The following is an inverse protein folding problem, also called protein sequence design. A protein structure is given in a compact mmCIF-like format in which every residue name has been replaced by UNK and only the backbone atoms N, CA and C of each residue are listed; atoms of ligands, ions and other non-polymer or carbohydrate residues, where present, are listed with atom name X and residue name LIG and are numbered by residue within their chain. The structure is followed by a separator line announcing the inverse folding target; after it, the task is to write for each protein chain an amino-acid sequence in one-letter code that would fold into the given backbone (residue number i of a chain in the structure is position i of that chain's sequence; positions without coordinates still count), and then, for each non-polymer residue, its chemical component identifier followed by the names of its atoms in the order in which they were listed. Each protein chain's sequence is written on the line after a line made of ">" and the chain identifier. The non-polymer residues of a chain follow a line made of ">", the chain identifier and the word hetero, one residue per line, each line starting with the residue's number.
data_IF_317829827580
#
_entry.id   IF_317829827580
#
_cell.length_a   1.000
_cell.length_b   1.000
_cell.length_c   1.000
_cell.angle_alpha   90.00
_cell.angle_beta   90.00
_cell.angle_gamma   90.00
#
_symmetry.space_group_name_H-M   'P 1'
#
loop_
_entity.id
_entity.type
_entity.pdbx_description
1 polymer ?
#
# COMPACT_ATOMS: atom_id res chain seq x y z
N UNK A 1 -4.91 24.16 9.52
CA UNK A 1 -6.41 23.51 9.44
C UNK A 1 -6.19 22.17 9.97
N UNK A 2 -7.33 21.91 11.28
CA UNK A 2 -8.10 20.58 11.71
C UNK A 2 -7.84 19.32 11.09
N UNK A 3 -7.43 18.38 11.28
CA UNK A 3 -7.71 17.17 10.11
C UNK A 3 -9.01 17.17 10.64
N UNK A 4 -9.98 17.24 9.01
CA UNK A 4 -11.24 15.92 8.83
C UNK A 4 -11.60 14.98 8.88
N UNK A 5 -12.64 13.85 8.69
CA UNK A 5 -12.90 12.53 8.86
C UNK A 5 -14.33 12.75 8.84
N UNK A 6 -14.42 11.94 7.72
CA UNK A 6 -15.83 11.15 7.60
C UNK A 6 -16.26 10.31 8.59
N UNK A 7 -17.40 10.01 9.04
CA UNK A 7 -18.23 9.31 10.03
C UNK A 7 -19.27 9.04 9.51
N UNK A 8 -19.88 7.82 9.15
CA UNK A 8 -21.33 7.49 8.62
C UNK A 8 -22.39 8.73 8.08
N UNK A 9 -21.94 9.37 7.66
CA UNK A 9 -22.53 10.64 6.23
C UNK A 9 -22.08 11.63 6.75
N UNK A 10 -21.02 12.00 7.58
CA UNK A 10 -21.06 13.21 8.02
C UNK A 10 -19.59 13.70 8.33
N UNK A 11 -19.20 15.15 7.89
CA UNK A 11 -17.58 15.06 7.86
C UNK A 11 -17.42 15.62 9.28
N UNK A 12 -16.32 15.53 9.91
CA UNK A 12 -15.81 16.00 11.31
C UNK A 12 -14.50 16.30 12.00
N UNK A 13 -14.58 17.10 12.79
CA UNK A 13 -13.05 17.08 13.38
C UNK A 13 -12.84 15.50 13.73
N UNK A 14 -11.31 15.32 13.34
CA UNK A 14 -10.54 13.93 13.45
C UNK A 14 -10.82 13.48 15.14
N UNK A 15 -10.55 15.12 16.10
CA UNK A 15 -10.63 14.60 17.66
C UNK A 15 -12.05 14.22 18.17
N UNK A 16 -13.35 14.37 17.46
CA UNK A 16 -14.69 14.72 17.73
C UNK A 16 -14.75 13.07 17.70
N UNK A 17 -13.76 12.23 16.73
CA UNK A 17 -14.28 10.65 16.91
C UNK A 17 -13.95 10.20 17.59
N UNK A 18 -14.60 8.76 18.14
CA UNK A 18 -13.96 8.20 19.29
C UNK A 18 -14.68 6.99 19.15
N UNK A 19 -14.56 5.97 19.83
CA UNK A 19 -15.25 4.78 20.29
C UNK A 19 -15.37 4.68 21.66
N UNK A 20 -16.43 3.87 22.51
CA UNK A 20 -16.69 3.42 24.21
C UNK A 20 -15.86 2.16 23.77
N UNK A 21 -15.28 2.06 25.11
CA UNK A 21 -14.63 1.04 25.32
C UNK A 21 -15.35 -0.77 25.30
N UNK A 22 -16.23 -0.66 25.42
CA UNK A 22 -17.14 -1.73 24.81
C UNK A 22 -17.53 -2.05 23.67
N UNK A 23 -16.80 -1.02 22.38
CA UNK A 23 -16.74 -1.42 21.29
C UNK A 23 -16.45 -2.75 20.55
N UNK A 24 -17.74 -3.36 20.25
CA UNK A 24 -17.40 -5.19 19.52
C UNK A 24 -16.04 -5.30 19.07
N UNK A 25 -15.64 -4.65 18.17
CA UNK A 25 -14.49 -4.14 16.97
C UNK A 25 -12.99 -4.39 18.31
N UNK A 26 -13.06 -3.41 18.95
CA UNK A 26 -12.23 -3.36 20.13
C UNK A 26 -11.76 -5.17 20.86
N UNK A 27 -12.86 -5.81 21.22
CA UNK A 27 -12.88 -7.03 21.85
C UNK A 27 -12.45 -8.20 20.75
N UNK A 28 -12.98 -8.28 19.73
CA UNK A 28 -13.09 -8.90 18.75
C UNK A 28 -12.00 -9.08 17.34
N UNK A 29 -11.82 -7.74 16.98
CA UNK A 29 -11.08 -8.17 15.80
C UNK A 29 -12.05 -7.26 14.68
N UNK A 30 -13.43 -7.44 14.81
CA UNK A 30 -14.10 -7.05 13.55
C UNK A 30 -14.46 -6.02 13.01
N UNK A 31 -13.46 -5.78 11.83
CA UNK A 31 -13.45 -4.69 11.34
C UNK A 31 -12.32 -5.06 10.16
N UNK A 32 -13.02 -4.59 9.12
CA UNK A 32 -11.95 -4.12 7.69
C UNK A 32 -11.48 -2.56 7.59
N UNK A 33 -10.28 -2.91 6.93
CA UNK A 33 -9.68 -1.56 7.09
C UNK A 33 -9.07 -1.77 5.36
N UNK A 34 -8.61 -0.15 4.91
CA UNK A 34 -7.65 -0.30 3.97
C UNK A 34 -6.54 0.91 4.18
N UNK A 35 -5.62 1.01 3.76
CA UNK A 35 -4.56 1.68 3.43
C UNK A 35 -4.39 2.42 2.29
N UNK A 36 -4.26 3.63 1.77
CA UNK A 36 -4.14 4.53 1.00
C UNK A 36 -2.96 5.37 0.95
N UNK A 37 -2.25 5.56 -0.03
CA UNK A 37 -1.03 7.07 0.30
C UNK A 37 -1.58 7.78 -0.93
N UNK A 38 -1.47 9.07 -0.34
CA UNK A 38 -1.39 10.28 -1.39
C UNK A 38 -0.01 11.02 -1.47
N UNK A 39 0.33 11.43 -2.34
CA UNK A 39 2.02 11.63 -2.84
C UNK A 39 1.40 13.27 -3.36
N UNK A 40 2.07 14.47 -2.91
CA UNK A 40 2.01 15.42 -3.21
C UNK A 40 3.20 15.89 -4.13
N UNK A 41 2.77 16.53 -5.64
CA UNK A 41 3.52 16.75 -6.42
C UNK A 41 3.40 18.29 -5.96
N UNK A 42 4.73 18.82 -6.07
CA UNK A 42 5.17 20.30 -5.94
C UNK A 42 5.14 20.60 -7.21
N UNK A 43 5.65 19.83 -8.16
CA UNK A 43 5.60 20.59 -9.37
C UNK A 43 4.09 20.41 -10.16
N UNK A 44 3.52 19.26 -10.30
CA UNK A 44 2.26 19.92 -10.45
C UNK A 44 1.03 20.30 -9.39
N UNK A 45 1.44 21.26 -7.97
CA UNK A 45 0.41 21.69 -7.71
C UNK A 45 -0.83 20.32 -6.58
N UNK A 46 -0.50 19.21 -7.31
CA UNK A 46 -1.12 18.57 -6.68
C UNK A 46 -1.51 17.14 -5.83
N UNK A 47 -2.16 16.55 -5.24
CA UNK A 47 -1.86 15.33 -4.27
C UNK A 47 -2.63 14.05 -5.53
N UNK A 48 -2.07 13.80 -5.08
CA UNK A 48 -2.59 11.79 -5.90
C UNK A 48 -2.66 10.99 -5.02
N UNK A 49 -4.19 10.30 -4.53
CA UNK A 49 -4.06 8.90 -4.15
C UNK A 49 -4.05 8.30 -5.26
N UNK A 50 -2.60 7.26 -4.86
CA UNK A 50 -2.62 6.50 -5.88
C UNK A 50 -3.57 4.81 -5.43
N UNK A 51 -3.79 4.51 -7.24
CA UNK A 51 -4.36 3.03 -7.26
C UNK A 51 -5.80 3.28 -6.28
N UNK A 52 -6.68 4.23 -5.52
CA UNK A 52 -8.15 4.56 -5.00
C UNK A 52 -8.94 3.60 -5.17
N UNK A 53 -8.91 3.53 -6.61
CA UNK A 53 -10.20 2.49 -6.75
C UNK A 53 -10.23 1.25 -5.98
N UNK A 54 -8.54 0.56 -6.80
CA UNK A 54 -8.42 -0.49 -6.30
C UNK A 54 -8.70 -0.80 -4.73
N UNK A 55 -8.24 -0.12 -3.86
CA UNK A 55 -8.29 -0.17 -2.33
C UNK A 55 -9.60 0.05 -1.98
N UNK A 56 -10.70 0.71 -2.69
CA UNK A 56 -11.87 0.52 -2.38
C UNK A 56 -12.66 -0.46 -2.59
N UNK A 57 -12.28 -1.16 -4.34
CA UNK A 57 -13.28 -2.49 -4.39
C UNK A 57 -12.64 -3.64 -3.56
N UNK A 58 -11.01 -3.56 -3.10
CA UNK A 58 -10.31 -4.63 -2.56
C UNK A 58 -11.26 -4.29 -0.55
N UNK A 59 -11.78 -3.03 0.03
CA UNK A 59 -12.67 -2.98 0.56
C UNK A 59 -14.07 -3.15 0.70
N UNK A 60 -14.08 -3.27 -0.24
CA UNK A 60 -15.86 -3.87 -0.64
C UNK A 60 -15.28 -4.69 -0.38
N UNK A 61 -14.82 -6.01 -1.03
CA UNK A 61 -14.51 -7.41 -0.75
C UNK A 61 -14.65 -7.75 0.63
N UNK A 62 -13.29 -6.86 0.99
CA UNK A 62 -13.56 -6.98 2.27
C UNK A 62 -14.69 -7.42 3.42
N UNK A 63 -15.32 -6.08 3.12
CA UNK A 63 -16.37 -5.87 4.12
C UNK A 63 -18.10 -6.82 3.41
N UNK A 64 -17.93 -7.58 2.52
CA UNK A 64 -18.49 -9.02 1.93
C UNK A 64 -18.43 -10.03 3.08
N UNK A 65 -17.04 -10.16 3.54
CA UNK A 65 -17.14 -10.97 4.45
C UNK A 65 -17.60 -11.42 5.96
N UNK A 66 -17.76 -10.09 6.36
CA UNK A 66 -18.50 -10.20 7.60
C UNK A 66 -20.19 -9.58 7.17
N UNK A 67 -20.52 -9.32 5.87
CA UNK A 67 -21.59 -9.32 5.65
C UNK A 67 -21.84 -7.67 5.80
N UNK A 68 -20.58 -6.92 6.14
CA UNK A 68 -20.61 -5.59 6.47
C UNK A 68 -20.87 -4.94 5.18
N UNK A 69 -21.93 -3.61 5.46
CA UNK A 69 -22.15 -2.44 4.33
C UNK A 69 -21.42 -0.76 4.27
N UNK A 70 -21.14 -0.61 3.58
CA UNK A 70 -20.16 0.27 3.37
C UNK A 70 -20.74 1.45 2.83
N UNK A 71 -20.87 3.23 2.96
CA UNK A 71 -21.57 3.68 2.70
C UNK A 71 -21.12 4.71 1.13
N UNK A 72 -21.54 3.74 0.39
CA UNK A 72 -21.83 3.48 -1.14
C UNK A 72 -20.76 2.61 -1.86
N UNK A 73 -21.12 3.60 -3.08
CA UNK A 73 -19.75 2.13 -4.35
C UNK A 73 -17.98 2.79 -4.30
N UNK A 74 -17.55 2.57 -4.83
CA UNK A 74 -16.30 2.69 -5.31
C UNK A 74 -16.24 3.90 -5.40
N UNK A 75 -16.63 4.78 -6.89
CA UNK A 75 -16.89 5.89 -6.32
C UNK A 75 -17.35 7.37 -5.13
N UNK A 76 -18.64 6.95 -4.80
CA UNK A 76 -18.87 7.12 -3.42
C UNK A 76 -17.33 7.49 -2.56
N UNK A 77 -17.03 6.54 -2.40
CA UNK A 77 -15.78 6.44 -1.59
C UNK A 77 -14.85 7.08 -1.62
N UNK A 78 -14.29 7.18 -3.26
CA UNK A 78 -13.06 8.23 -3.83
C UNK A 78 -13.90 9.31 -3.31
N UNK A 79 -14.65 9.89 -3.37
CA UNK A 79 -15.38 11.09 -3.70
C UNK A 79 -15.15 11.68 -1.91
N UNK A 80 -15.52 11.04 -1.40
CA UNK A 80 -14.95 11.06 0.19
C UNK A 80 -13.89 11.24 1.01
N UNK A 81 -12.64 10.22 0.28
CA UNK A 81 -11.45 10.94 0.47
C UNK A 81 -10.82 11.80 -0.21
N UNK A 82 -11.29 12.06 -1.11
CA UNK A 82 -11.19 13.49 -2.01
C UNK A 82 -11.62 14.53 -0.62
N UNK A 83 -12.98 14.48 -0.62
CA UNK A 83 -13.25 15.53 0.06
C UNK A 83 -12.77 15.91 1.60
N UNK A 84 -11.71 14.69 2.46
CA UNK A 84 -11.89 14.95 3.49
C UNK A 84 -10.41 15.82 3.51
N UNK A 85 -9.75 15.34 2.01
CA UNK A 85 -8.11 15.72 2.33
C UNK A 85 -8.12 17.20 2.06
N UNK A 86 -9.52 18.18 0.65
CA UNK A 86 -9.54 19.11 0.78
C UNK A 86 -9.99 20.10 1.40
N UNK A 87 -11.29 19.57 2.49
CA UNK A 87 -11.55 20.18 3.35
C UNK A 87 -10.60 20.48 4.87
N UNK A 88 -9.29 19.64 5.01
CA UNK A 88 -8.57 19.46 5.60
C UNK A 88 -6.89 20.66 4.70
N UNK A 89 -7.25 20.99 3.58
CA UNK A 89 -5.89 21.73 3.16
C UNK A 89 -4.63 21.05 2.74
N UNK A 90 -4.94 19.47 2.51
CA UNK A 90 -3.56 18.82 2.72
C UNK A 90 -2.54 18.92 1.31
N UNK A 91 -1.19 19.05 1.67
CA UNK A 91 -0.41 19.50 0.55
C UNK A 91 1.31 19.14 0.91
N UNK A 92 0.86 17.49 1.40
CA UNK A 92 1.94 16.92 1.87
C UNK A 92 1.61 15.58 1.72
N UNK A 93 2.63 14.58 1.48
CA UNK A 93 2.32 13.16 1.70
C UNK A 93 1.65 12.78 2.77
N UNK A 94 0.23 11.96 2.73
CA UNK A 94 -0.72 11.39 3.53
C UNK A 94 -0.80 10.14 3.35
N UNK A 95 -1.33 9.18 4.75
CA UNK A 95 -2.27 8.31 4.46
C UNK A 95 -3.36 8.03 5.17
N UNK A 96 -4.15 7.34 4.12
CA UNK A 96 -5.59 7.98 4.21
C UNK A 96 -6.24 6.49 4.55
N UNK A 97 -6.95 6.13 5.88
CA UNK A 97 -7.56 5.32 6.62
C UNK A 97 -9.16 4.73 6.88
N UNK A 98 -9.57 4.30 5.48
CA UNK A 98 -11.03 3.91 5.79
C UNK A 98 -11.31 2.71 6.99
N UNK A 99 -11.74 2.35 7.35
CA UNK A 99 -12.13 1.25 8.49
C UNK A 99 -13.96 1.28 8.18
N UNK A 100 -14.56 0.38 7.80
CA UNK A 100 -15.79 -0.40 8.44
C UNK A 100 -15.44 -1.47 10.11
N UNK A 101 -16.16 -1.17 10.69
CA UNK A 101 -16.30 -2.02 11.88
C UNK A 101 -17.60 -2.23 12.41
N UNK A 102 -17.68 -3.35 13.73
CA UNK A 102 -18.79 -3.25 14.47
C UNK A 102 -18.72 -2.58 15.50
N UNK A 103 -19.65 -1.38 15.87
CA UNK A 103 -19.54 -0.05 16.70
C UNK A 103 -20.53 -0.99 18.10
N UNK A 104 -21.24 -1.66 17.62
CA UNK A 104 -22.35 -1.92 18.73
C UNK A 104 -21.54 -2.06 20.45
N UNK A 105 -21.87 -1.97 21.14
CA UNK A 105 -21.33 -2.18 22.70
C UNK A 105 -21.05 -3.53 23.60
N UNK A 106 -20.92 -4.22 23.82
CA UNK A 106 -21.54 -5.07 25.30
C UNK A 106 -20.77 -6.56 24.78
N UNK A 107 -20.71 -7.67 25.82
CA UNK A 107 -20.09 -9.15 25.25
C UNK A 107 -20.67 -9.80 24.78
N UNK A 108 -20.16 -10.70 24.10
CA UNK A 108 -20.78 -11.74 23.22
C UNK A 108 -20.45 -11.60 21.84
N UNK A 109 -19.70 -12.51 21.30
CA UNK A 109 -18.58 -12.68 19.93
C UNK A 109 -19.43 -12.78 18.70
N UNK A 110 -20.82 -12.92 18.77
CA UNK A 110 -22.07 -12.52 17.65
C UNK A 110 -23.18 -12.42 18.13
N UNK A 111 -24.17 -11.86 17.71
CA UNK A 111 -25.53 -10.97 17.87
C UNK A 111 -25.88 -10.33 16.77
N UNK A 112 -27.61 -10.93 16.90
CA UNK A 112 -28.42 -10.38 15.91
C UNK A 112 -28.54 -8.72 15.21
N UNK A 113 -28.20 -8.00 16.97
CA UNK A 113 -28.36 -6.30 16.72
C UNK A 113 -26.98 -5.83 16.30
N UNK A 114 -26.10 -6.61 16.03
CA UNK A 114 -25.02 -5.86 15.84
C UNK A 114 -25.11 -4.40 14.69
N UNK A 115 -24.57 -3.36 15.00
CA UNK A 115 -24.27 -1.96 14.40
C UNK A 115 -23.11 -2.12 13.73
N UNK A 116 -23.18 -1.19 12.59
CA UNK A 116 -21.55 -1.06 11.63
C UNK A 116 -21.57 0.57 12.08
N UNK A 117 -20.60 1.02 12.20
CA UNK A 117 -19.70 2.71 11.61
C UNK A 117 -18.65 1.74 10.76
N UNK A 118 -18.78 3.30 9.86
CA UNK A 118 -17.91 3.63 8.56
C UNK A 118 -16.90 4.72 9.17
N UNK A 119 -15.80 4.65 9.30
CA UNK A 119 -14.78 5.95 9.52
C UNK A 119 -13.66 6.22 8.48
N UNK A 120 -13.79 7.12 7.81
CA UNK A 120 -12.60 7.60 7.16
C UNK A 120 -11.61 8.60 7.39
N UNK A 121 -10.65 9.03 7.65
CA UNK A 121 -9.62 9.45 8.54
C UNK A 121 -7.85 9.42 7.53
N UNK A 122 -6.95 10.79 7.50
CA UNK A 122 -6.19 10.80 7.03
C UNK A 122 -4.59 10.90 8.42
N UNK A 123 -3.34 10.42 8.04
CA UNK A 123 -2.31 11.09 9.15
C UNK A 123 -1.43 11.84 8.22
N UNK A 124 -0.61 12.80 8.05
CA UNK A 124 0.98 12.66 7.74
C UNK A 124 1.65 11.55 7.28
N UNK A 125 2.01 11.24 6.61
CA UNK A 125 2.81 10.43 6.00
C UNK A 125 3.98 10.42 5.27
N UNK A 126 5.44 10.83 5.77
CA UNK A 126 6.48 10.72 4.87
C UNK A 126 7.30 9.55 4.34
N UNK A 127 8.38 9.06 4.03
CA UNK A 127 9.15 7.97 3.85
C UNK A 127 9.01 7.13 5.21
N UNK A 128 8.47 5.72 5.41
CA UNK A 128 8.63 4.84 5.97
C UNK A 128 9.51 4.18 6.51
N UNK A 129 10.49 4.20 5.13
CA UNK A 129 11.96 2.82 5.14
C UNK A 129 12.80 4.07 4.71
N UNK A 130 14.39 4.40 5.28
CA UNK A 130 15.10 4.79 5.20
C UNK A 130 16.05 3.99 3.96
N UNK A 131 16.58 5.04 2.58
CA UNK A 131 17.19 4.57 1.85
C UNK A 131 18.24 3.33 1.84
N UNK A 132 19.12 3.58 2.72
CA UNK A 132 19.81 2.05 3.15
C UNK A 132 19.15 0.70 3.12
N UNK A 133 18.18 0.40 3.09
CA UNK A 133 17.57 -1.32 3.12
C UNK A 133 17.21 -1.45 4.68
N UNK A 134 16.85 -2.56 4.62
CA UNK A 134 16.07 -3.38 6.06
C UNK A 134 17.03 -4.81 6.02
N UNK A 135 16.86 -4.79 7.26
CA UNK A 135 17.24 -6.20 8.03
C UNK A 135 15.93 -6.85 8.29
N UNK A 136 15.91 -7.73 7.99
CA UNK A 136 14.85 -8.93 8.57
C UNK A 136 15.35 -9.67 9.30
N UNK A 137 13.96 -10.72 9.84
CA UNK A 137 14.43 -12.15 10.13
C UNK A 137 13.12 -13.20 9.86
N UNK A 138 13.20 -14.17 9.65
CA UNK A 138 12.29 -15.09 9.33
C UNK A 138 11.11 -15.13 10.86
N UNK A 139 10.55 -15.02 10.64
CA UNK A 139 9.76 -15.04 12.21
C UNK A 139 9.32 -16.28 12.44
N UNK A 140 8.90 -16.80 14.03
CA UNK A 140 8.27 -18.46 14.50
C UNK A 140 6.96 -17.92 14.28
N UNK A 141 6.78 -17.28 14.09
CA UNK A 141 5.03 -16.58 13.77
C UNK A 141 4.74 -16.97 11.91
N UNK A 142 3.41 -18.00 11.94
CA UNK A 142 3.28 -17.74 10.80
C UNK A 142 1.68 -17.28 10.28
N UNK A 143 1.85 -17.14 9.33
CA UNK A 143 0.87 -16.20 8.33
C UNK A 143 -0.76 -17.16 8.50
N UNK A 144 -1.60 -16.72 9.10
CA UNK A 144 -3.00 -17.05 9.37
C UNK A 144 -3.09 -18.37 8.20
N UNK A 145 -3.52 -19.61 8.12
CA UNK A 145 -4.30 -20.21 6.83
C UNK A 145 -4.99 -19.78 6.52
N UNK A 146 -5.86 -19.96 5.40
CA UNK A 146 -6.99 -19.82 4.81
C UNK A 146 -8.27 -19.86 5.49
N UNK A 147 -8.12 -21.35 5.79
CA UNK A 147 -9.23 -22.21 6.76
C UNK A 147 -9.83 -21.77 7.87
N UNK A 148 -8.56 -20.51 8.32
CA UNK A 148 -8.38 -20.24 9.90
C UNK A 148 -8.99 -18.85 10.29
N UNK A 149 -8.44 -17.98 8.95
CA UNK A 149 -8.86 -16.74 8.90
C UNK A 149 -8.58 -16.29 7.52
N UNK A 150 -9.85 -15.73 6.64
CA UNK A 150 -9.49 -15.14 5.66
C UNK A 150 -8.58 -14.33 4.69
N UNK A 151 -7.50 -14.91 4.24
CA UNK A 151 -6.40 -13.81 4.01
C UNK A 151 -6.44 -12.88 2.82
N UNK A 152 -7.03 -13.42 2.38
CA UNK A 152 -7.60 -12.17 0.92
C UNK A 152 -8.61 -11.07 1.21
N UNK A 153 -9.09 -10.83 2.54
CA UNK A 153 -9.73 -9.58 2.91
C UNK A 153 -8.73 -9.18 4.41
N UNK A 154 -8.74 -7.65 3.85
CA UNK A 154 -8.38 -6.98 5.01
C UNK A 154 -8.80 -6.55 6.37
N UNK A 155 -8.57 -7.85 7.23
CA UNK A 155 -9.41 -7.85 8.72
C UNK A 155 -8.26 -7.08 9.84
N UNK A 156 -8.77 -6.26 10.27
CA UNK A 156 -8.32 -5.71 11.89
C UNK A 156 -7.72 -6.97 12.41
N UNK A 157 -8.66 -8.40 12.93
CA UNK A 157 -8.44 -9.16 13.90
C UNK A 157 -6.75 -10.21 13.24
N UNK A 158 -7.08 -10.08 12.01
CA UNK A 158 -5.77 -10.77 11.44
C UNK A 158 -4.63 -10.20 11.68
N UNK A 159 -4.23 -8.70 12.02
CA UNK A 159 -2.84 -8.29 12.40
C UNK A 159 -2.47 -8.20 13.57
N UNK A 160 -3.40 -8.86 14.78
CA UNK A 160 -2.67 -9.84 15.85
C UNK A 160 -1.57 -10.38 15.63
N UNK A 161 -1.66 -11.02 14.54
CA UNK A 161 -0.29 -12.15 14.88
C UNK A 161 0.99 -11.53 14.07
N UNK A 162 0.45 -10.79 13.07
CA UNK A 162 1.46 -10.16 12.41
C UNK A 162 2.29 -9.24 13.36
N UNK A 163 1.20 -8.42 14.11
CA UNK A 163 2.19 -7.36 15.10
C UNK A 163 2.98 -7.95 16.02
N UNK A 164 2.71 -9.31 16.13
CA UNK A 164 3.60 -10.07 17.24
C UNK A 164 5.15 -10.86 16.21
N UNK A 165 4.99 -11.22 15.12
CA UNK A 165 5.79 -11.24 14.29
C UNK A 165 6.98 -9.88 14.18
N UNK A 166 6.37 -8.93 13.61
CA UNK A 166 7.07 -7.14 13.69
C UNK A 166 7.89 -7.65 15.17
N UNK A 167 7.11 -7.42 16.57
CA UNK A 167 7.43 -7.00 17.64
C UNK A 167 8.48 -8.07 18.34
N UNK A 168 8.78 -9.56 17.11
CA UNK A 168 9.60 -10.65 17.40
C UNK A 168 11.34 -9.96 17.08
N UNK A 169 10.98 -9.76 15.47
CA UNK A 169 11.61 -8.61 14.73
C UNK A 169 12.40 -8.20 15.79
N UNK A 170 11.49 -6.79 15.91
CA UNK A 170 11.93 -6.07 16.86
C UNK A 170 13.07 -5.98 17.35
N UNK A 171 12.54 -6.80 19.14
CA UNK A 171 13.38 -7.64 19.57
C UNK A 171 14.33 -8.21 19.55
N UNK A 172 14.65 -9.18 18.69
CA UNK A 172 16.09 -9.69 17.51
C UNK A 172 17.00 -8.73 17.02
N UNK A 173 16.09 -7.21 17.02
CA UNK A 173 17.22 -6.08 16.30
C UNK A 173 17.43 -6.50 14.83
N UNK A 174 15.83 -6.75 14.82
CA UNK A 174 15.68 -6.38 12.67
C UNK A 174 14.94 -5.43 12.40
N UNK A 175 14.84 -5.17 11.41
CA UNK A 175 13.34 -3.46 10.95
C UNK A 175 12.14 -4.53 10.88
N UNK A 176 12.19 -6.00 10.52
CA UNK A 176 11.04 -5.86 9.93
C UNK A 176 10.76 -7.89 9.51
N UNK A 177 9.66 -8.52 9.82
CA UNK A 177 9.33 -9.76 10.08
C UNK A 177 9.33 -10.17 8.53
N UNK A 178 9.77 -11.33 7.98
CA UNK A 178 9.42 -12.37 6.83
C UNK A 178 8.56 -13.55 7.74
N UNK A 179 7.02 -13.40 7.39
CA UNK A 179 6.12 -14.20 7.66
C UNK A 179 6.72 -16.13 6.84
N UNK A 180 6.13 -17.20 7.42
CA UNK A 180 6.00 -18.47 6.42
C UNK A 180 4.33 -18.68 6.55
N UNK A 181 3.83 -19.54 5.72
CA UNK A 181 2.58 -20.46 5.48
C UNK A 181 2.85 -21.30 6.77
N UNK A 182 1.78 -22.05 6.69
CA UNK A 182 2.25 -23.03 8.31
C UNK A 182 2.63 -24.35 7.46
N UNK A 183 2.25 -24.26 6.27
CA UNK A 183 3.38 -25.46 5.90
C UNK A 183 4.68 -25.37 5.40
N UNK A 184 4.82 -23.78 5.89
CA UNK A 184 6.60 -23.84 6.05
C UNK A 184 7.41 -22.55 4.60
N UNK A 185 6.12 -22.63 3.65
CA UNK A 185 6.40 -21.88 2.44
C UNK A 185 7.21 -20.37 3.03
N UNK A 186 7.50 -19.74 2.34
CA UNK A 186 7.79 -18.04 2.44
C UNK A 186 6.21 -17.15 1.77
N UNK A 187 5.45 -16.62 3.11
CA UNK A 187 4.10 -16.10 2.40
C UNK A 187 4.21 -14.34 2.39
N UNK A 188 4.96 -13.65 3.56
CA UNK A 188 4.80 -11.99 2.80
C UNK A 188 5.36 -11.32 4.15
N UNK A 189 5.76 -10.08 4.10
CA UNK A 189 6.41 -9.43 5.17
C UNK A 189 5.00 -9.32 6.60
N UNK A 190 5.68 -8.32 7.45
CA UNK A 190 4.40 -8.65 8.69
C UNK A 190 3.31 -7.77 7.91
N UNK A 191 3.34 -6.61 7.10
CA UNK A 191 2.21 -5.80 6.14
C UNK A 191 2.47 -5.74 4.65
N UNK A 192 3.47 -6.24 4.47
CA UNK A 192 4.21 -5.95 2.98
C UNK A 192 4.08 -7.24 2.24
N UNK A 193 4.00 -7.51 0.43
CA UNK A 193 4.23 -8.32 -0.05
C UNK A 193 5.60 -8.63 -0.10
N UNK A 194 6.54 -9.70 -0.50
CA UNK A 194 7.62 -9.78 -0.40
C UNK A 194 8.29 -10.10 -2.15
N UNK A 195 8.84 -9.73 -2.67
CA UNK A 195 9.69 -10.10 -3.90
C UNK A 195 11.08 -10.88 -3.96
N UNK A 196 11.87 -11.58 -4.65
CA UNK A 196 13.09 -11.84 -4.96
C UNK A 196 13.63 -11.62 -6.20
N UNK A 197 14.93 -11.53 -6.69
CA UNK A 197 15.25 -11.56 -7.87
C UNK A 197 15.99 -12.77 -7.43
N UNK A 198 15.95 -13.49 -8.76
CA UNK A 198 17.06 -14.92 -8.45
C UNK A 198 17.10 -15.36 -10.16
N UNK A 199 17.88 -15.93 -10.54
CA UNK A 199 18.39 -16.04 -11.88
C UNK A 199 17.79 -15.30 -13.06
N UNK A 200 17.84 -13.85 -12.37
CA UNK A 200 17.27 -12.65 -13.57
C UNK A 200 16.28 -12.57 -13.21
N UNK A 201 15.11 -13.37 -12.45
CA UNK A 201 13.75 -13.16 -12.65
C UNK A 201 13.45 -12.71 -11.87
N UNK A 202 12.47 -12.02 -11.24
CA UNK A 202 11.63 -11.60 -10.54
C UNK A 202 10.72 -12.48 -10.23
N UNK A 203 10.90 -12.87 -8.73
CA UNK A 203 9.87 -14.27 -8.26
C UNK A 203 8.70 -13.47 -6.93
N UNK A 204 7.64 -13.84 -6.47
CA UNK A 204 7.02 -13.38 -5.69
C UNK A 204 6.10 -14.79 -5.23
N UNK A 205 5.76 -14.83 -3.64
CA UNK A 205 4.36 -16.18 -3.73
C UNK A 205 3.35 -15.86 -4.02
N UNK A 206 2.75 -16.79 -4.90
CA UNK A 206 1.53 -16.80 -5.40
C UNK A 206 0.16 -16.70 -4.39
N UNK A 207 -0.75 -16.17 -4.99
CA UNK A 207 -2.29 -15.49 -3.98
C UNK A 207 -2.23 -16.89 -2.99
N UNK A 208 -2.11 -18.21 -2.88
CA UNK A 208 -1.95 -19.02 -2.78
C UNK A 208 -1.36 -19.56 -1.42
N UNK A 209 -0.19 -18.79 -1.19
CA UNK A 209 0.27 -18.70 0.03
C UNK A 209 -0.13 -18.24 0.72
N UNK A 210 -1.30 -17.82 1.29
CA UNK A 210 -1.93 -16.90 2.27
C UNK A 210 -1.45 -15.78 2.81
N UNK A 211 -1.21 -14.98 1.18
CA UNK A 211 -0.74 -13.64 1.22
C UNK A 211 -2.31 -12.83 1.22
N UNK A 212 -1.59 -11.72 1.73
CA UNK A 212 -2.80 -10.55 1.12
C UNK A 212 -2.45 -10.31 -0.49
N UNK A 213 -3.60 -10.50 -1.27
CA UNK A 213 -3.42 -9.24 -2.85
C UNK A 213 -3.43 -7.94 -2.88
N UNK A 214 -1.89 -8.02 -2.78
CA UNK A 214 -1.34 -6.02 -2.53
C UNK A 214 -1.57 -5.41 -3.87
N UNK A 215 -1.99 -4.07 -3.92
CA UNK A 215 -1.90 -3.48 -4.72
C UNK A 215 -1.06 -2.78 -5.24
N UNK A 216 0.07 -2.67 -4.19
CA UNK A 216 1.57 -1.96 -4.63
C UNK A 216 1.75 -3.49 -5.24
N UNK A 217 1.90 -4.57 -4.66
CA UNK A 217 2.41 -6.05 -5.42
C UNK A 217 1.82 -5.33 -6.91
N UNK A 218 0.70 -6.08 -6.96
CA UNK A 218 -0.24 -5.91 -8.64
C UNK A 218 0.23 -4.70 -9.39
N UNK A 219 1.05 -3.23 -9.07
CA UNK A 219 1.35 -2.36 -9.80
C UNK A 219 3.36 -2.46 -10.05
N UNK A 220 3.86 -2.92 -9.11
CA UNK A 220 5.51 -3.67 -9.01
C UNK A 220 5.56 -4.97 -10.01
N UNK A 221 5.07 -5.71 -10.19
CA UNK A 221 4.40 -6.94 -11.44
C UNK A 221 4.41 -5.91 -12.45
N UNK A 222 3.39 -4.82 -12.57
CA UNK A 222 3.18 -4.19 -14.21
C UNK A 222 4.23 -3.28 -14.62
N UNK A 223 5.04 -2.87 -13.38
CA UNK A 223 5.72 -1.88 -13.88
C UNK A 223 7.05 -2.85 -14.15
N UNK A 224 7.73 -3.79 -13.40
CA UNK A 224 8.68 -5.28 -13.75
C UNK A 224 8.64 -5.21 -15.08
N UNK A 225 6.86 -5.52 -15.51
CA UNK A 225 6.81 -6.04 -17.11
C UNK A 225 7.67 -4.76 -18.21
N UNK A 226 6.93 -3.82 -17.57
CA UNK A 226 6.69 -2.94 -18.79
C UNK A 226 7.61 -1.98 -18.76
N UNK A 227 8.31 -1.74 -18.05
CA UNK A 227 9.87 -0.66 -17.71
C UNK A 227 10.94 -1.59 -17.87
N UNK A 228 11.01 -2.69 -17.62
CA UNK A 228 12.37 -3.39 -17.02
C UNK A 228 12.10 -4.82 -18.11
N UNK A 229 10.89 -4.83 -18.33
CA UNK A 229 11.07 -6.36 -19.31
C UNK A 229 11.11 -7.51 -18.66
N UNK A 230 10.84 -7.25 -17.26
CA UNK A 230 10.90 -8.26 -15.70
C UNK A 230 9.60 -9.54 -15.98
N UNK A 231 9.66 -10.46 -16.68
CA UNK A 231 8.50 -10.96 -16.12
C UNK A 231 8.27 -11.96 -14.80
N UNK A 232 7.23 -11.24 -14.04
CA UNK A 232 7.22 -11.76 -12.52
C UNK A 232 6.76 -13.42 -12.78
N UNK A 233 7.27 -14.04 -11.74
CA UNK A 233 6.98 -15.29 -11.58
C UNK A 233 6.05 -15.40 -10.32
N UNK A 234 5.06 -15.77 -10.53
CA UNK A 234 4.37 -15.98 -9.38
C UNK A 234 3.66 -17.65 -8.81
N UNK A 235 4.64 -18.19 -7.67
CA UNK A 235 5.03 -19.60 -7.44
C UNK A 235 5.20 -19.23 -5.79
N UNK A 236 5.44 -21.02 -5.60
CA UNK A 236 5.58 -20.91 -3.96
C UNK A 236 7.21 -20.47 -3.68
N UNK A 237 7.47 -20.44 -2.98
CA UNK A 237 8.81 -19.85 -2.34
C UNK A 237 9.25 -20.67 -1.36
N UNK A 238 10.24 -21.38 -1.52
CA UNK A 238 10.95 -22.31 -0.25
C UNK A 238 12.05 -21.21 0.87
N UNK A 239 11.87 -21.26 2.08
CA UNK A 239 12.42 -20.39 2.59
C UNK A 239 14.33 -20.54 2.84
N UNK A 240 14.70 -21.71 1.79
CA UNK A 240 16.25 -21.78 1.66
C UNK A 240 16.31 -20.95 0.16
N UNK A 241 15.78 -20.40 -0.60
CA UNK A 241 15.66 -19.76 -1.95
C UNK A 241 15.89 -18.36 -1.04
N UNK A 242 15.63 -17.52 0.02
CA UNK A 242 16.01 -16.45 0.54
C UNK A 242 17.81 -16.70 0.53
N UNK A 243 18.27 -17.32 1.10
CA UNK A 243 19.51 -17.46 0.96
C UNK A 243 20.43 -17.02 -0.57
N UNK A 244 19.48 -17.74 -1.38
CA UNK A 244 19.73 -17.81 -2.99
C UNK A 244 19.71 -16.51 -3.84
N UNK A 245 19.20 -15.43 -3.20
CA UNK A 245 18.16 -14.47 -3.72
C UNK A 245 19.19 -13.60 -3.63
N UNK A 246 19.31 -12.98 -4.98
CA UNK A 246 20.54 -11.34 -5.97
C UNK A 246 19.73 -10.17 -5.21
N UNK A 247 18.36 -10.50 -5.25
CA UNK A 247 17.84 -9.40 -4.21
C UNK A 247 16.81 -9.30 -3.76
N UNK A 248 16.43 -9.07 -2.47
CA UNK A 248 14.66 -9.07 -1.89
C UNK A 248 14.35 -8.03 -2.18
N UNK A 249 13.14 -7.55 -1.96
CA UNK A 249 12.72 -6.67 -1.94
C UNK A 249 11.04 -6.72 -0.93
N UNK A 250 10.94 -5.56 -0.20
CA UNK A 250 9.16 -5.28 0.38
C UNK A 250 8.25 -4.82 -0.93
N UNK A 251 6.83 -4.72 -0.98
CA UNK A 251 6.14 -3.90 -1.52
C UNK A 251 4.93 -3.49 -0.98
N UNK A 252 4.21 -2.47 -0.48
CA UNK A 252 3.26 -2.37 0.22
C UNK A 252 3.06 -0.65 0.26
N UNK A 253 1.76 -0.36 0.90
CA UNK A 253 1.33 0.95 0.62
C UNK A 253 2.02 1.90 1.78
N UNK A 254 2.66 1.59 2.71
CA UNK A 254 3.35 2.10 3.65
C UNK A 254 4.83 2.09 3.22
N UNK A 255 5.42 0.69 2.87
CA UNK A 255 6.86 0.27 2.82
C UNK A 255 6.88 1.30 0.96
N UNK A 256 6.20 0.91 0.38
CA UNK A 256 6.37 1.76 -1.25
C UNK A 256 7.07 0.17 -1.66
N UNK A 257 8.53 0.20 -2.40
CA UNK A 257 9.14 -0.51 -3.21
C UNK A 257 10.83 -0.55 -2.26
N UNK A 258 11.06 -1.40 -0.87
CA UNK A 258 11.48 -1.21 0.11
C UNK A 258 12.61 -2.34 -0.25
N UNK A 259 13.92 -1.75 -0.03
CA UNK A 259 15.01 -3.10 -0.86
C UNK A 259 15.25 -3.69 1.02
N UNK A 260 15.32 -5.37 0.52
CA UNK A 260 15.87 -5.94 2.14
C UNK A 260 17.53 -6.62 1.56
N UNK A 261 18.47 -5.70 3.01
CA UNK A 261 20.16 -6.05 2.56
C UNK A 261 20.65 -7.17 3.18
N UNK A 262 19.44 -7.88 4.31
CA UNK A 262 20.12 -9.08 5.26
C UNK A 262 19.20 -9.95 5.62
N UNK A 263 18.98 -10.96 5.86
CA UNK A 263 18.11 -11.55 6.82
C UNK A 263 18.45 -12.77 6.82
N UNK A 264 18.09 -13.24 8.25
CA UNK A 264 18.97 -14.01 9.33
C UNK A 264 20.35 -13.80 9.88
N UNK A 265 20.86 -12.50 10.13
CA UNK A 265 22.30 -11.88 9.63
C UNK A 265 23.04 -12.65 8.79
N UNK A 266 22.36 -12.57 7.57
CA UNK A 266 23.13 -13.23 6.38
C UNK A 266 22.82 -11.90 5.23
N UNK A 267 24.14 -11.13 4.47
CA UNK A 267 23.71 -10.65 3.23
C UNK A 267 22.50 -10.78 2.28
N UNK A 268 21.74 -10.43 1.79
CA UNK A 268 21.30 -10.49 0.60
C UNK A 268 22.33 -9.96 -0.38
N UNK A 269 22.20 -11.15 -1.88
CA UNK A 269 23.14 -10.40 -2.62
C UNK A 269 24.54 -10.05 -1.76
N UNK A 270 25.29 -8.63 -1.98
CA UNK A 270 26.19 -8.20 -1.34
C UNK A 270 26.12 -7.12 0.05
N UNK A 271 24.72 -6.89 0.13
CA UNK A 271 24.12 -6.69 1.40
C UNK A 271 23.82 -5.17 1.10
N UNK A 272 23.94 -4.39 0.10
CA UNK A 272 23.26 -2.95 -0.46
C UNK A 272 21.75 -3.29 -1.41
N UNK A 273 20.83 -2.20 -1.36
CA UNK A 273 20.16 -2.10 -2.32
C UNK A 273 20.31 -2.80 -4.02
N UNK A 274 19.98 -3.65 -4.04
CA UNK A 274 20.27 -4.28 -5.70
C UNK A 274 19.98 -3.20 -7.10
N UNK A 275 20.38 -3.12 -8.08
CA UNK A 275 20.26 -2.55 -9.25
C UNK A 275 18.44 -2.70 -9.87
N UNK A 276 17.83 -3.68 -9.42
CA UNK A 276 16.60 -4.27 -10.53
C UNK A 276 15.23 -3.47 -8.98
N UNK A 277 16.04 -3.66 -7.79
CA UNK A 277 14.56 -2.80 -6.66
C UNK A 277 14.96 -1.40 -6.51
N UNK A 278 16.25 -0.74 -7.24
CA UNK A 278 16.12 0.45 -6.62
C UNK A 278 15.78 0.92 -8.61
N UNK A 279 15.95 0.56 -9.25
CA UNK A 279 15.02 0.76 -10.38
C UNK A 279 13.61 1.20 -10.65
N UNK A 280 13.33 0.05 -9.83
CA UNK A 280 11.86 -0.27 -9.73
C UNK A 280 11.09 0.88 -8.41
N UNK A 281 12.00 1.17 -7.49
CA UNK A 281 11.60 2.09 -6.52
C UNK A 281 11.76 3.61 -6.95
N UNK A 282 12.52 3.65 -8.24
CA UNK A 282 12.66 5.04 -8.68
C UNK A 282 11.24 5.17 -9.94
N UNK A 283 11.16 4.15 -10.68
CA UNK A 283 10.11 4.14 -11.21
C UNK A 283 8.47 4.60 -10.74
N UNK A 284 8.62 3.57 -9.78
CA UNK A 284 7.23 3.74 -8.84
C UNK A 284 7.30 5.13 -7.92
N UNK A 285 8.26 5.70 -7.80
CA UNK A 285 8.44 7.19 -7.18
C UNK A 285 7.83 8.00 -8.21
N UNK A 286 8.47 8.21 -9.16
CA UNK A 286 7.97 8.87 -10.88
C UNK A 286 6.57 8.84 -10.87
N UNK A 287 6.05 7.73 -10.54
CA UNK A 287 4.27 7.22 -11.26
C UNK A 287 3.56 8.50 -9.80
N UNK A 288 4.05 7.69 -8.76
CA UNK A 288 2.95 8.33 -7.86
C UNK A 288 3.22 9.67 -7.49
N UNK A 289 4.25 10.47 -7.83
CA UNK A 289 4.24 11.63 -8.10
C UNK A 289 3.52 12.52 -9.61
N UNK A 290 3.04 11.47 -10.17
CA UNK A 290 2.61 12.00 -12.02
C UNK A 290 3.36 12.25 -12.99
N UNK A 291 4.77 11.50 -12.61
CA UNK A 291 5.99 12.03 -13.72
C UNK A 291 5.73 11.13 -15.01
N UNK A 292 4.64 9.85 -14.99
CA UNK A 292 4.63 9.39 -15.70
C UNK A 292 3.01 8.77 -16.27
N UNK A 293 3.33 9.49 -17.54
CA UNK A 293 1.52 10.24 -18.31
C UNK A 293 0.63 8.48 -18.67
N UNK A 294 1.88 7.73 -19.04
CA UNK A 294 1.43 6.38 -18.91
C UNK A 294 0.67 5.76 -18.14
N UNK A 295 0.91 5.81 -16.94
CA UNK A 295 -0.13 5.85 -15.62
C UNK A 295 -0.64 6.37 -15.04
N UNK A 296 -1.17 7.47 -15.85
CA UNK A 296 -2.24 8.57 -15.09
C UNK A 296 -3.34 8.21 -14.22
N UNK A 297 -3.98 6.98 -15.18
CA UNK A 297 -5.21 6.12 -14.85
C UNK A 297 -4.77 5.86 -13.64
N UNK A 298 -3.97 5.61 -12.81
CA UNK A 298 -3.71 5.15 -11.21
C UNK A 298 -3.84 6.09 -10.04
N UNK A 299 -3.69 7.15 -10.73
CA UNK A 299 -3.78 8.75 -9.87
C UNK A 299 -5.39 9.12 -9.91
N UNK A 300 -5.29 9.34 -8.61
CA UNK A 300 -7.09 9.78 -8.43
C UNK A 300 -6.73 11.18 -7.56
N UNK A 301 -6.58 12.42 -8.43
CA UNK A 301 -6.11 13.68 -7.90
C UNK A 301 -6.86 14.20 -7.47
N UNK A 302 -6.76 14.79 -6.11
CA UNK A 302 -7.77 15.19 -4.79
C UNK A 302 -8.24 16.75 -5.04
N UNK A 303 -7.04 17.86 -5.29
CA UNK A 303 -7.40 19.15 -6.30
C UNK A 303 -8.56 19.65 -7.60
N UNK A 304 -7.81 18.54 -8.64
CA UNK A 304 -8.25 18.78 -10.07
C UNK A 304 -9.84 18.99 -9.34
N UNK A 305 -10.42 19.70 -10.92
CA UNK A 305 -11.94 19.35 -10.86
C UNK A 305 -12.54 18.22 -11.25
N UNK A 306 -13.70 17.77 -11.25
CA UNK A 306 -13.92 16.52 -11.74
C UNK A 306 -13.91 16.82 -13.23
N UNK A 307 -13.47 16.03 -14.02
CA UNK A 307 -13.48 15.90 -15.22
C UNK A 307 -12.53 16.43 -15.91
N UNK A 308 -11.50 17.24 -15.06
CA UNK A 308 -10.16 17.88 -16.02
C UNK A 308 -9.29 16.35 -16.09
N UNK A 309 -8.96 16.68 -17.73
CA UNK A 309 -7.94 15.76 -18.42
C UNK A 309 -6.52 16.15 -17.44
N UNK A 310 -5.60 15.66 -17.13
CA UNK A 310 -4.06 16.27 -16.89
C UNK A 310 -3.92 17.07 -17.71
N UNK A 311 -3.77 18.72 -17.68
CA UNK A 311 -3.51 19.42 -18.56
C UNK A 311 -2.37 19.04 -19.53
N UNK A 312 -3.08 18.97 -20.97
CA UNK A 312 -1.78 19.28 -22.07
C UNK A 312 -0.82 20.44 -21.57
N UNK A 313 0.39 19.69 -21.46
CA UNK A 313 1.64 20.39 -21.32
C UNK A 313 1.82 21.05 -22.31
N UNK A 314 1.78 21.86 -23.08
CA UNK A 314 2.98 23.02 -24.00
C UNK A 314 3.84 22.64 -24.58
N UNK A 315 3.82 21.88 -25.51
CA UNK A 315 5.42 21.46 -25.89
C UNK A 315 6.27 22.71 -26.08
N UNK A 316 7.08 23.05 -25.56
CA UNK A 316 7.91 24.14 -25.64
C UNK A 316 8.24 24.78 -27.61
N UNK A 317 7.84 26.02 -27.94
CA UNK A 317 7.55 26.47 -29.11
C UNK A 317 8.88 25.80 -29.62
N UNK A 318 9.37 25.62 -30.34
CA UNK A 318 10.90 25.20 -31.22
C UNK A 318 11.20 27.25 -31.44
N UNK A 319 12.60 26.46 -31.13
CA UNK A 319 13.39 28.03 -31.66
C UNK A 319 13.32 28.30 -33.40
N UNK A 320 12.74 29.21 -33.52
CA UNK A 320 13.19 29.00 -35.29
C UNK A 320 14.80 29.00 -35.82
N UNK A 321 15.22 28.30 -36.30
CA UNK A 321 16.73 27.94 -36.59
C UNK A 321 16.90 29.49 -37.37
N UNK A 322 18.11 30.25 -36.95
CA UNK A 322 18.80 30.99 -37.54
C UNK A 322 19.26 30.84 -38.91
N UNK A 323 18.52 31.48 -39.91
CA UNK A 323 18.83 31.51 -41.38
C UNK A 323 20.28 32.17 -41.72
N UNK A 324 21.06 31.11 -42.40
CA UNK A 324 22.13 31.64 -42.76
C UNK A 324 22.76 32.63 -43.63
N UNK A 325 23.14 33.96 -43.21
CA UNK A 325 23.50 34.79 -44.18
C UNK A 325 24.26 34.60 -45.19
N UNK A 326 23.68 35.52 -46.21
CA UNK A 326 24.38 34.92 -47.82
C UNK A 326 25.41 36.01 -47.85
N UNK A 327 27.19 35.49 -48.17
CA UNK A 327 28.14 36.27 -48.65
C UNK A 327 27.92 36.69 -49.76
N UNK A 328 27.89 37.70 -50.20
CA UNK A 328 27.95 38.97 -51.27
C UNK A 328 29.36 39.00 -51.51
N UNK A 329 29.45 38.51 -52.20
CA UNK A 329 31.15 39.23 -52.89
C UNK A 329 32.07 40.61 -52.22
#
# INVERSE_FOLDING_TARGET
>A
MAAVAFRDGEYLPYTDIGVGIGTHALHYGTSVFEGLRGYWSAERSELYLFRAQDHFARLLGSARFYGMTLPGSVADLCTIAREILRRSGVRQDVYVRPIQFICSEGIGLWRADLRESFVMFHAPMGKYIGDGGIRCCVSTWRRPHGSTAPTRAKIGGVYASLALARREAMQAGFDEAITLTVDGRVAEGSAENIFLVIDGKLVTPSLGSDILAGITRAAVIELAEKELGLLTVERDVNPSELAFAEEVFFSGTAAEVTPVVEIDRRAVGDGVPGPVTLRLAAIYDDVVHGLREEYASWLLPVYAADGAAPADHATPAATPAATPAEESR
#
